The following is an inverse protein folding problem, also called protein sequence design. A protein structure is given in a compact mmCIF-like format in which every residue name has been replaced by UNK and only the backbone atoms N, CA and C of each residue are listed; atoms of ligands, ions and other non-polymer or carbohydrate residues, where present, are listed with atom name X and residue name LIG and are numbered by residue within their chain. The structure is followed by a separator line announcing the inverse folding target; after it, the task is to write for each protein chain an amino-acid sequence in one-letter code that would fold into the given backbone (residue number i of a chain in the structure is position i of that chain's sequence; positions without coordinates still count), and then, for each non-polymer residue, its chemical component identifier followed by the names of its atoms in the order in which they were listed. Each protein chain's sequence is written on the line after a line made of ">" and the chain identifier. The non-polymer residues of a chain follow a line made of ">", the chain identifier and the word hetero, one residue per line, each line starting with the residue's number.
data_IF_650410184687
#
_entry.id   IF_650410184687
#
_cell.length_a   1.000
_cell.length_b   1.000
_cell.length_c   1.000
_cell.angle_alpha   90.00
_cell.angle_beta   90.00
_cell.angle_gamma   90.00
#
_symmetry.space_group_name_H-M   'P 1'
#
loop_
_entity.id
_entity.type
_entity.pdbx_description
1 polymer ?
#
# COMPACT_ATOMS: atom_id res chain seq x y z
N UNK A 1 24.18 24.36 4.99
CA UNK A 1 24.01 23.64 5.09
C UNK A 1 23.07 22.74 5.25
N UNK A 2 22.53 22.66 5.48
CA UNK A 2 22.47 21.62 5.70
C UNK A 2 21.40 21.30 5.53
N UNK A 3 21.50 20.29 4.86
CA UNK A 3 20.73 19.51 4.29
C UNK A 3 19.90 19.13 4.69
N UNK A 4 19.36 18.07 4.77
CA UNK A 4 18.47 17.02 5.28
C UNK A 4 18.51 16.62 6.72
N UNK A 5 17.44 17.19 7.59
CA UNK A 5 18.06 17.25 8.65
C UNK A 5 18.41 15.58 9.14
N UNK A 6 18.94 15.55 10.21
CA UNK A 6 19.95 14.62 10.83
C UNK A 6 18.68 13.74 11.14
N UNK A 7 18.51 12.25 11.25
CA UNK A 7 17.51 11.60 11.93
C UNK A 7 17.09 11.77 12.88
N UNK A 8 17.96 12.22 14.03
CA UNK A 8 17.74 12.70 15.33
C UNK A 8 16.63 13.81 15.58
N UNK A 9 17.22 15.25 14.31
CA UNK A 9 16.03 16.29 14.55
C UNK A 9 14.75 15.97 13.69
N UNK A 10 14.41 14.80 12.80
CA UNK A 10 12.76 14.37 12.83
C UNK A 10 12.21 13.96 14.13
N UNK A 11 13.06 13.48 15.05
CA UNK A 11 11.79 12.97 16.44
C UNK A 11 11.35 11.30 15.96
N UNK A 12 10.97 10.79 17.24
CA UNK A 12 9.98 9.59 16.60
C UNK A 12 8.52 10.24 16.37
N UNK A 13 7.93 9.12 15.57
CA UNK A 13 6.93 9.03 15.52
C UNK A 13 6.13 7.96 16.08
N UNK A 14 4.53 8.25 17.14
CA UNK A 14 4.09 7.02 17.07
C UNK A 14 2.70 7.84 16.90
N UNK A 15 2.02 6.33 16.31
CA UNK A 15 0.42 6.67 15.95
C UNK A 15 -0.27 5.27 16.58
N UNK A 16 -1.33 5.95 17.24
CA UNK A 16 -2.21 4.92 17.27
C UNK A 16 -3.19 3.88 16.79
N UNK A 17 -3.38 2.69 16.44
CA UNK A 17 -4.29 1.89 15.98
C UNK A 17 -5.10 3.05 14.99
N UNK A 18 -4.78 2.75 13.74
CA UNK A 18 -6.07 3.29 12.72
C UNK A 18 -5.38 4.41 12.84
N UNK A 19 -4.72 5.43 13.03
CA UNK A 19 -4.27 7.40 12.67
C UNK A 19 -3.62 6.65 11.49
N UNK A 20 -3.15 7.97 11.02
CA UNK A 20 -2.49 8.09 9.92
C UNK A 20 -3.01 9.46 8.86
N UNK A 21 -2.53 9.03 7.77
CA UNK A 21 -3.39 10.27 6.32
C UNK A 21 -3.93 9.37 5.93
N UNK A 22 -5.63 9.20 5.78
CA UNK A 22 -6.57 8.75 5.23
C UNK A 22 -6.52 8.77 3.57
N UNK A 23 -7.01 7.96 3.10
CA UNK A 23 -7.46 8.17 1.39
C UNK A 23 -8.57 7.31 1.24
N UNK A 24 -9.87 7.64 1.59
CA UNK A 24 -10.99 6.66 0.98
C UNK A 24 -10.92 6.69 -0.73
N UNK A 25 -11.20 5.64 -0.77
CA UNK A 25 -11.38 5.45 -2.52
C UNK A 25 -12.63 4.63 -2.47
N UNK A 26 -13.72 4.29 -1.92
CA UNK A 26 -14.54 4.08 -2.12
C UNK A 26 -14.56 2.30 -1.38
N UNK A 27 -14.34 1.63 -2.10
CA UNK A 27 -14.13 -0.30 -1.59
C UNK A 27 -13.07 -0.46 -0.92
N UNK A 28 -11.74 0.52 -1.43
CA UNK A 28 -10.69 0.38 -0.46
C UNK A 28 -10.03 1.77 -0.20
N UNK A 29 -9.45 1.31 0.91
CA UNK A 29 -8.63 3.02 1.81
C UNK A 29 -7.29 2.71 1.90
N UNK A 30 -6.42 3.52 1.89
CA UNK A 30 -5.18 3.55 2.26
C UNK A 30 -4.55 4.57 3.75
N UNK A 31 -4.47 4.08 4.27
CA UNK A 31 -3.75 4.68 5.78
C UNK A 31 -1.93 5.09 6.03
N UNK A 32 -1.83 6.12 5.64
CA UNK A 32 -0.61 6.27 5.30
C UNK A 32 0.16 6.94 6.53
N UNK A 33 1.16 6.07 7.02
CA UNK A 33 1.86 6.22 8.39
C UNK A 33 3.09 6.82 8.60
N UNK A 34 3.85 7.03 6.93
CA UNK A 34 5.01 7.90 7.29
C UNK A 34 5.62 8.23 5.80
N UNK A 35 5.97 8.84 5.38
CA UNK A 35 6.25 9.31 3.92
C UNK A 35 7.40 9.84 3.64
N UNK A 36 8.01 10.49 2.57
CA UNK A 36 9.25 10.91 2.37
C UNK A 36 9.82 12.21 3.22
N UNK A 37 8.52 12.83 3.93
CA UNK A 37 8.98 13.93 5.39
C UNK A 37 9.56 12.95 6.50
N UNK A 38 8.65 11.97 6.93
CA UNK A 38 9.17 11.45 8.01
C UNK A 38 9.87 10.44 7.88
N UNK A 39 10.55 9.87 6.71
CA UNK A 39 11.59 9.13 6.57
C UNK A 39 12.95 9.58 5.69
N UNK A 40 12.97 10.70 5.74
CA UNK A 40 13.70 11.74 4.97
C UNK A 40 13.96 10.72 3.03
N UNK A 41 12.82 10.53 3.07
CA UNK A 41 13.02 10.02 1.50
C UNK A 41 13.05 8.52 1.00
N UNK A 42 13.44 7.97 2.53
CA UNK A 42 13.89 6.20 2.46
C UNK A 42 12.99 5.55 2.04
N UNK A 43 11.70 5.90 2.97
CA UNK A 43 10.60 4.61 2.16
C UNK A 43 9.18 5.68 2.48
N UNK A 44 8.39 4.71 1.78
CA UNK A 44 6.76 5.41 2.65
C UNK A 44 6.34 3.74 2.71
N UNK A 45 5.22 4.00 4.27
CA UNK A 45 4.73 3.19 5.06
C UNK A 45 2.72 3.55 5.10
N UNK A 46 2.51 2.40 4.41
CA UNK A 46 0.61 2.51 4.75
C UNK A 46 0.40 1.58 4.44
N UNK A 47 -1.03 1.43 4.94
CA UNK A 47 -2.11 0.26 5.12
C UNK A 47 -2.90 0.06 4.04
N UNK A 48 -3.49 -0.59 3.89
CA UNK A 48 -4.21 -0.87 2.39
C UNK A 48 -5.32 -1.76 2.90
N UNK A 49 -6.85 -1.54 2.82
CA UNK A 49 -7.86 -1.95 3.30
C UNK A 49 -8.78 -1.98 1.92
N UNK A 50 -9.11 -3.58 1.91
CA UNK A 50 -10.23 -3.88 0.95
C UNK A 50 -10.91 -4.33 1.68
N UNK A 51 -12.49 -3.89 1.28
CA UNK A 51 -13.79 -4.72 1.32
C UNK A 51 -13.58 -6.07 0.47
N UNK A 52 -14.53 -7.20 1.14
CA UNK A 52 -14.81 -7.92 0.27
C UNK A 52 -14.94 -8.31 -1.23
N UNK A 53 -14.35 -8.86 -1.63
CA UNK A 53 -14.53 -9.02 -3.20
C UNK A 53 -13.99 -7.91 -4.19
N UNK A 54 -13.23 -7.03 -3.86
CA UNK A 54 -12.91 -5.79 -4.34
C UNK A 54 -11.11 -5.84 -5.00
N UNK A 55 -11.43 -5.27 -6.16
CA UNK A 55 -9.96 -5.24 -7.15
C UNK A 55 -9.42 -4.32 -6.56
N UNK A 56 -8.21 -4.47 -6.43
CA UNK A 56 -6.53 -3.10 -5.99
C UNK A 56 -6.69 -2.34 -7.38
N UNK A 57 -5.50 -1.86 -7.71
CA UNK A 57 -4.94 -1.20 -8.65
C UNK A 57 -4.86 -1.26 -9.71
N UNK A 58 -4.61 -3.05 -10.55
CA UNK A 58 -4.63 -3.50 -11.74
C UNK A 58 -2.86 -3.74 -11.89
N UNK A 59 -2.75 -4.51 -12.62
CA UNK A 59 -1.31 -5.24 -12.57
C UNK A 59 -0.61 -3.47 -13.38
N UNK A 60 0.81 -3.12 -12.82
CA UNK A 60 1.34 -2.04 -12.98
C UNK A 60 3.07 -2.04 -12.52
N UNK A 61 3.81 -1.47 -12.51
CA UNK A 61 5.43 -1.50 -12.04
C UNK A 61 5.58 0.10 -11.70
N UNK A 62 6.83 -0.09 -11.34
CA UNK A 62 7.26 1.10 -10.99
C UNK A 62 8.67 0.64 -10.43
N UNK A 63 9.91 1.88 -10.62
CA UNK A 63 11.01 1.37 -10.28
C UNK A 63 11.25 1.30 -8.50
N UNK A 64 10.09 1.90 -7.86
CA UNK A 64 10.32 1.33 -6.23
C UNK A 64 10.14 0.05 -5.68
N UNK A 65 11.21 -0.46 -4.90
CA UNK A 65 10.69 -2.01 -4.14
C UNK A 65 9.06 -1.59 -3.83
N UNK A 66 8.87 -3.04 -3.22
CA UNK A 66 7.45 -2.98 -2.41
C UNK A 66 7.52 -3.76 -1.82
N UNK A 67 6.95 -3.89 -0.02
CA UNK A 67 7.04 -4.52 0.75
C UNK A 67 5.50 -4.85 1.51
N UNK A 68 4.80 -6.28 1.48
CA UNK A 68 3.73 -6.43 1.73
C UNK A 68 3.72 -7.05 3.20
N UNK A 69 3.18 -6.84 4.08
CA UNK A 69 2.72 -8.12 5.24
C UNK A 69 1.04 -8.22 5.82
N UNK A 70 0.72 -9.11 4.88
CA UNK A 70 -0.63 -8.93 5.54
C UNK A 70 -1.38 -8.83 6.75
N UNK A 71 -2.23 -7.94 7.17
CA UNK A 71 -2.30 -7.94 8.65
C UNK A 71 -3.12 -8.52 8.96
N UNK A 72 -4.33 -8.85 7.91
CA UNK A 72 -5.97 -9.47 8.27
C UNK A 72 -6.43 -10.05 7.00
N UNK A 73 -7.39 -11.24 7.17
CA UNK A 73 -8.11 -11.91 6.04
C UNK A 73 -6.96 -12.09 5.11
N UNK A 74 -7.22 -12.26 3.62
CA UNK A 74 -6.28 -13.06 2.78
C UNK A 74 -6.45 -12.10 1.83
N UNK A 75 -5.12 -11.53 1.62
CA UNK A 75 -5.27 -10.74 0.30
C UNK A 75 -4.27 -11.73 -1.15
N UNK A 76 -4.83 -11.51 -1.93
CA UNK A 76 -4.46 -12.15 -3.41
C UNK A 76 -3.16 -11.54 -3.81
N UNK A 77 -2.48 -11.64 -4.32
CA UNK A 77 -1.24 -10.87 -5.02
C UNK A 77 -1.08 -11.45 -6.62
N UNK A 78 -0.69 -10.64 -7.40
CA UNK A 78 -0.39 -10.99 -8.66
C UNK A 78 1.37 -10.52 -8.65
N UNK A 79 1.90 -11.69 -8.85
CA UNK A 79 3.06 -11.43 -8.66
C UNK A 79 4.18 -12.55 -10.16
N UNK A 80 5.00 -12.52 -10.44
CA UNK A 80 5.67 -12.98 -11.41
C UNK A 80 4.90 -13.96 -12.42
N UNK A 81 3.86 -13.25 -12.46
CA UNK A 81 2.68 -13.75 -14.14
C UNK A 81 1.69 -15.14 -13.19
N UNK A 82 1.42 -15.11 -12.20
CA UNK A 82 1.00 -15.70 -11.77
C UNK A 82 -0.10 -15.40 -9.86
N UNK A 83 -1.31 -15.83 -9.74
CA UNK A 83 -1.54 -15.41 -8.47
C UNK A 83 -1.90 -15.42 -7.29
N UNK A 84 -1.34 -15.36 -6.55
CA UNK A 84 -0.92 -16.57 -5.04
C UNK A 84 -2.00 -15.60 -3.59
N UNK A 85 -2.36 -16.42 -2.89
CA UNK A 85 -3.14 -15.92 -2.12
C UNK A 85 -2.13 -15.92 -0.26
N UNK A 86 -2.52 -15.18 0.44
CA UNK A 86 -1.55 -14.71 1.01
C UNK A 86 -2.40 -14.20 2.43
N UNK A 87 -2.45 -15.69 3.17
CA UNK A 87 -3.14 -15.13 4.63
C UNK A 87 -2.45 -14.54 5.58
N UNK A 88 -3.12 -13.83 6.38
CA UNK A 88 -2.54 -12.93 7.76
C UNK A 88 -1.37 -13.75 7.93
N UNK A 89 -0.41 -12.84 8.10
CA UNK A 89 0.81 -13.04 8.24
C UNK A 89 1.62 -13.56 7.32
N UNK A 90 1.65 -13.56 6.13
CA UNK A 90 2.59 -13.43 4.82
C UNK A 90 3.14 -12.40 4.65
N UNK A 91 4.34 -12.59 3.61
CA UNK A 91 4.89 -11.87 3.88
C UNK A 91 5.46 -11.57 2.60
N UNK A 92 5.53 -10.38 1.18
CA UNK A 92 5.22 -10.14 -0.22
C UNK A 92 6.27 -9.53 -0.31
N UNK A 93 7.92 -9.79 -0.70
CA UNK A 93 9.04 -8.52 -1.82
C UNK A 93 8.74 -8.39 -3.07
N UNK A 94 8.53 -7.45 -3.30
CA UNK A 94 8.19 -6.92 -5.13
C UNK A 94 9.34 -6.64 -5.17
N UNK A 95 10.18 -6.77 -6.06
CA UNK A 95 11.36 -6.15 -6.37
C UNK A 95 11.26 -5.02 -7.41
N UNK A 96 11.82 -3.81 -7.79
CA UNK A 96 11.09 -2.54 -8.73
C UNK A 96 11.16 -3.20 -9.75
N UNK A 97 10.63 -2.60 -10.64
CA UNK A 97 10.49 -2.94 -12.05
C UNK A 97 9.61 -4.06 -12.21
N UNK A 98 9.11 -4.77 -11.07
CA UNK A 98 8.64 -6.18 -11.38
C UNK A 98 6.96 -6.15 -11.75
N UNK A 99 6.15 -6.56 -12.34
CA UNK A 99 4.56 -5.83 -12.95
C UNK A 99 3.70 -6.66 -11.68
N UNK A 100 2.82 -6.61 -10.90
CA UNK A 100 2.36 -6.62 -9.73
C UNK A 100 1.24 -6.09 -9.52
N UNK A 101 -0.01 -6.76 -8.85
CA UNK A 101 -1.28 -6.09 -8.07
C UNK A 101 -1.79 -6.74 -7.01
N UNK A 102 -2.71 -6.38 -6.31
CA UNK A 102 -3.33 -7.08 -5.14
C UNK A 102 -4.71 -6.95 -5.28
N UNK A 103 -5.50 -7.72 -4.56
CA UNK A 103 -7.14 -7.76 -4.75
C UNK A 103 -7.54 -8.55 -3.42
N UNK A 104 -8.59 -8.55 -3.34
CA UNK A 104 -9.34 -8.84 -1.71
C UNK A 104 -10.46 -10.02 -2.78
N UNK A 105 -10.04 -11.25 -2.83
CA UNK A 105 -11.10 -12.50 -3.74
C UNK A 105 -12.22 -13.03 -2.74
N UNK A 106 -11.81 -12.64 -1.02
CA UNK A 106 -12.75 -13.36 -0.21
C UNK A 106 -13.46 -12.57 0.63
N UNK A 107 -14.52 -13.14 1.29
CA UNK A 107 -15.52 -12.81 2.10
C UNK A 107 -15.87 -12.08 3.07
N UNK A 108 -14.50 -11.85 3.34
CA UNK A 108 -13.76 -10.74 4.56
C UNK A 108 -13.27 -10.28 4.27
N UNK A 109 -12.86 -8.61 4.92
CA UNK A 109 -11.91 -7.56 4.65
C UNK A 109 -10.63 -8.32 4.59
N UNK A 110 -9.51 -7.66 3.93
CA UNK A 110 -8.32 -8.07 3.75
C UNK A 110 -7.46 -6.42 4.05
N UNK A 111 -6.33 -6.52 4.76
CA UNK A 111 -5.19 -5.49 4.60
C UNK A 111 -4.20 -5.80 4.60
N UNK A 112 -3.65 -4.87 4.40
CA UNK A 112 -1.87 -5.62 4.72
C UNK A 112 -1.06 -3.93 4.76
N UNK A 113 0.17 -3.82 5.21
CA UNK A 113 0.63 -3.31 5.32
C UNK A 113 1.65 -3.14 4.29
N UNK A 114 2.27 -1.91 3.39
CA UNK A 114 2.39 -1.52 2.58
C UNK A 114 4.04 -1.05 2.99
N UNK A 115 5.34 -1.14 2.90
CA UNK A 115 6.30 -0.39 2.45
C UNK A 115 6.92 0.00 0.99
N UNK A 116 7.25 0.63 0.34
CA UNK A 116 7.73 1.31 -0.37
C UNK A 116 9.43 1.72 -0.88
N UNK A 117 10.21 2.01 -1.64
CA UNK A 117 11.01 2.56 -1.08
C UNK A 117 11.77 2.49 -2.65
N UNK A 118 12.10 3.43 -2.79
CA UNK A 118 13.03 4.56 -2.14
C UNK A 118 11.17 5.18 -1.70
N UNK A 119 11.13 6.02 -0.97
CA UNK A 119 9.60 6.77 -0.72
C UNK A 119 9.49 8.49 -0.96
N UNK A 120 8.48 8.21 -1.40
CA UNK A 120 7.46 9.76 -1.36
C UNK A 120 6.50 9.59 -2.54
N UNK A 121 5.85 8.08 -1.95
CA UNK A 121 4.94 7.20 -3.03
C UNK A 121 3.27 7.89 -2.29
N UNK A 122 3.49 8.63 -1.38
CA UNK A 122 1.54 9.68 -1.25
C UNK A 122 1.55 10.80 -1.71
N UNK A 123 2.47 11.01 -2.47
CA UNK A 123 2.70 11.99 -3.44
C UNK A 123 1.31 11.80 -4.59
N UNK A 124 1.52 10.61 -4.92
CA UNK A 124 0.88 10.11 -6.11
C UNK A 124 -0.93 10.20 -5.70
N UNK A 125 -1.01 9.73 -3.71
CA UNK A 125 -2.31 9.72 -3.76
C UNK A 125 -3.38 10.45 -4.59
N UNK A 126 -3.26 11.51 -4.46
CA UNK A 126 -4.75 12.12 -4.93
C UNK A 126 -5.08 12.13 -6.07
N UNK A 127 -3.96 11.63 -7.12
CA UNK A 127 -4.34 10.89 -8.56
C UNK A 127 -4.69 9.71 -8.46
N UNK A 128 -4.31 8.98 -7.47
CA UNK A 128 -4.52 7.60 -7.50
C UNK A 128 -6.56 7.10 -6.87
N UNK A 129 -6.46 8.06 -5.44
CA UNK A 129 -7.88 8.18 -5.06
C UNK A 129 -8.82 9.05 -6.20
N UNK A 130 -8.31 9.82 -6.91
CA UNK A 130 -9.08 10.32 -8.44
C UNK A 130 -9.65 8.93 -9.32
N UNK A 131 -8.56 8.13 -9.82
CA UNK A 131 -8.59 7.29 -10.58
C UNK A 131 -9.99 6.30 -10.06
N UNK A 132 -9.61 5.84 -8.28
CA UNK A 132 -10.11 4.72 -8.24
C UNK A 132 -11.66 5.17 -8.02
N UNK A 133 -11.71 6.89 -7.89
CA UNK A 133 -13.01 7.05 -7.56
C UNK A 133 -14.13 7.10 -8.79
N UNK A 134 -13.40 7.64 -9.64
CA UNK A 134 -13.85 8.01 -11.07
C UNK A 134 -13.96 6.54 -11.64
N UNK A 135 -13.48 5.61 -11.37
CA UNK A 135 -13.56 4.09 -11.98
C UNK A 135 -14.51 2.98 -11.25
N UNK A 136 -14.76 3.21 -9.94
CA UNK A 136 -15.60 2.33 -9.19
C UNK A 136 -15.18 0.99 -9.40
N UNK A 137 -13.85 0.81 -8.56
CA UNK A 137 -13.42 -1.02 -9.17
C UNK A 137 -14.37 -1.49 -8.94
N UNK A 138 -14.55 -3.05 -10.08
CA UNK A 138 -15.46 -3.74 -9.90
C UNK A 138 -15.20 -4.80 -8.71
N UNK A 139 -15.75 -5.59 -8.82
CA UNK A 139 -15.50 -6.83 -8.18
C UNK A 139 -14.04 -7.46 -8.28
N UNK A 140 -13.23 -8.29 -7.42
CA UNK A 140 -12.87 -8.97 -8.03
C UNK A 140 -13.20 -10.13 -8.31
N UNK A 141 -12.20 -11.03 -9.51
CA UNK A 141 -12.23 -12.16 -9.89
C UNK A 141 -12.08 -12.95 -9.30
N UNK A 142 -13.01 -14.57 -8.53
CA UNK A 142 -13.35 -15.06 -7.53
C UNK A 142 -13.02 -16.67 -8.95
#
# INVERSE_FOLDING_TARGET
>A
MTDAPAATDRGPLVLAPGEGRSYPMGRLSAVFKADGAETAGRCSISEWWLDPHTRGPGAHSHPEDDVFYVLEGTMSFFVRDEWVDAPTGSFVLVPGGVTHTFENRGDTRAGALNISAPGEFEERMPAIADWFIQRAPGDADC
#
